data_IF_276731921327
#
_entry.id   IF_276731921327
#
_cell.length_a   1.000
_cell.length_b   1.000
_cell.length_c   1.000
_cell.angle_alpha   90.00
_cell.angle_beta   90.00
_cell.angle_gamma   90.00
#
_symmetry.space_group_name_H-M   'P 1'
#
loop_
_entity.id
_entity.type
_entity.pdbx_description
1 polymer ?
#
# COMPACT_ATOMS: atom_id res chain seq x y z
N UNK A 1 -19.97 2.49 0.20
CA UNK A 1 -19.39 1.54 -0.46
C UNK A 1 -18.57 0.74 0.37
N UNK A 2 -18.52 -0.86 0.34
CA UNK A 2 -17.67 -1.60 0.86
C UNK A 2 -17.00 -2.46 -0.07
N UNK A 3 -15.79 -2.64 -0.43
CA UNK A 3 -14.51 -3.51 -1.17
C UNK A 3 -13.80 -4.33 -0.28
N UNK A 4 -13.99 -5.38 -1.02
CA UNK A 4 -13.03 -6.63 -0.61
C UNK A 4 -12.48 -7.61 -1.20
N UNK A 5 -10.84 -7.41 -0.90
CA UNK A 5 -10.17 -8.37 -1.93
C UNK A 5 -9.68 -9.74 -1.15
N UNK A 6 -9.41 -10.25 -1.80
CA UNK A 6 -9.29 -11.78 -1.47
C UNK A 6 -8.03 -12.26 -2.15
N UNK A 7 -6.73 -12.56 -1.61
CA UNK A 7 -5.55 -13.26 -1.85
C UNK A 7 -5.59 -14.82 -2.58
N UNK A 8 -5.39 -14.95 -3.93
CA UNK A 8 -5.61 -16.01 -4.11
C UNK A 8 -4.13 -17.10 -4.23
N UNK A 9 -3.10 -16.66 -3.68
CA UNK A 9 -1.80 -17.49 -3.59
C UNK A 9 -1.49 -17.49 -1.83
N UNK A 10 -0.59 -18.55 -1.61
CA UNK A 10 -0.05 -18.13 -0.07
C UNK A 10 0.97 -16.95 -0.36
N UNK A 11 0.60 -16.22 0.55
CA UNK A 11 1.31 -15.20 1.08
C UNK A 11 2.03 -14.97 2.61
N UNK A 12 3.24 -14.18 2.78
CA UNK A 12 3.09 -13.48 3.54
C UNK A 12 2.59 -12.16 4.38
N UNK A 13 2.01 -12.37 5.72
CA UNK A 13 1.60 -11.04 6.17
C UNK A 13 2.48 -9.77 5.36
N UNK A 14 3.37 -9.34 5.31
CA UNK A 14 3.37 -8.32 5.21
C UNK A 14 3.68 -8.17 3.62
N UNK A 15 3.18 -9.00 2.75
CA UNK A 15 3.11 -9.16 1.62
C UNK A 15 1.67 -9.08 1.13
N UNK A 16 0.84 -9.52 1.88
CA UNK A 16 -0.78 -9.49 2.00
C UNK A 16 -0.99 -8.05 2.22
N UNK A 17 -0.36 -7.30 3.25
CA UNK A 17 -0.79 -5.67 3.44
C UNK A 17 -0.08 -4.75 2.57
N UNK A 18 0.61 -5.13 1.82
CA UNK A 18 1.77 -4.66 0.61
C UNK A 18 0.30 -4.67 -0.47
N UNK A 19 -0.12 -5.56 -0.35
CA UNK A 19 -1.07 -6.21 -1.56
C UNK A 19 -2.75 -5.43 -1.34
N UNK A 20 -2.64 -5.29 -0.05
CA UNK A 20 -4.19 -4.32 0.51
C UNK A 20 -3.97 -3.06 0.31
N UNK A 21 -2.62 -2.54 0.38
CA UNK A 21 -2.51 -1.27 0.49
C UNK A 21 -2.43 -0.42 -1.11
N UNK A 22 -1.64 -1.51 -2.21
CA UNK A 22 -2.16 -1.32 -3.72
C UNK A 22 -3.31 -1.13 -4.10
N UNK A 23 -4.00 -2.27 -4.04
CA UNK A 23 -5.29 -2.68 -4.25
C UNK A 23 -6.01 -1.00 -3.81
N UNK A 24 -6.16 -0.85 -2.44
CA UNK A 24 -7.08 0.43 -2.46
C UNK A 24 -6.30 1.79 -2.79
N UNK A 25 -5.27 1.91 -3.54
CA UNK A 25 -4.61 3.30 -4.33
C UNK A 25 -4.95 3.35 -5.30
N UNK A 26 -5.06 1.88 -6.24
CA UNK A 26 -5.23 1.57 -7.59
C UNK A 26 -6.98 2.11 -7.62
N UNK A 27 -7.45 1.90 -6.51
CA UNK A 27 -9.23 1.54 -6.80
C UNK A 27 -9.02 3.43 -6.40
N UNK A 28 -8.52 4.12 -5.55
CA UNK A 28 -8.67 5.45 -5.20
C UNK A 28 -8.37 6.30 -6.51
N UNK A 29 -7.42 6.13 -7.37
CA UNK A 29 -6.83 7.24 -8.48
C UNK A 29 -8.11 6.74 -9.58
N UNK A 30 -8.57 5.15 -9.56
CA UNK A 30 -9.92 4.85 -10.43
C UNK A 30 -10.71 5.47 -10.43
N UNK A 31 -11.23 6.09 -8.84
CA UNK A 31 -12.06 6.57 -9.02
C UNK A 31 -11.86 8.21 -8.41
N UNK A 32 -10.52 8.53 -8.69
CA UNK A 32 -9.93 9.92 -9.18
C UNK A 32 -10.03 10.56 -7.64
N UNK A 33 -9.93 10.13 -6.67
CA UNK A 33 -9.88 10.90 -5.08
C UNK A 33 -8.47 11.03 -4.92
N UNK A 34 -8.21 12.58 -4.91
CA UNK A 34 -7.14 13.07 -4.32
C UNK A 34 -6.55 13.22 -3.17
N UNK A 35 -7.29 12.94 -1.91
CA UNK A 35 -7.04 13.02 -0.63
C UNK A 35 -7.52 11.67 -0.06
N UNK A 36 -6.42 10.60 0.20
CA UNK A 36 -6.89 9.39 1.02
C UNK A 36 -6.06 9.36 2.38
N UNK A 37 -6.66 8.76 3.09
CA UNK A 37 -6.33 8.59 4.60
C UNK A 37 -6.04 6.96 4.69
N UNK A 38 -4.72 6.26 5.03
CA UNK A 38 -4.91 5.19 4.97
C UNK A 38 -4.60 4.51 6.63
N UNK A 39 -5.84 3.61 6.77
CA UNK A 39 -5.41 2.96 8.23
C UNK A 39 -4.92 1.88 8.04
N UNK A 40 -3.84 1.00 8.84
CA UNK A 40 -3.00 -0.29 8.73
C UNK A 40 -2.59 -0.71 10.19
N UNK A 41 -3.03 -1.52 10.39
CA UNK A 41 -1.89 -1.83 11.48
C UNK A 41 -1.13 -2.37 11.60
N UNK A 42 -0.21 -2.93 10.03
CA UNK A 42 1.48 -3.20 9.55
C UNK A 42 1.81 -2.22 9.91
N UNK A 43 2.64 -1.65 10.93
CA UNK A 43 3.46 -1.31 11.46
C UNK A 43 5.08 -0.86 10.50
N UNK A 44 5.00 -2.22 9.94
CA UNK A 44 6.59 -2.53 9.10
C UNK A 44 5.91 -1.70 7.59
N UNK A 45 4.81 -2.26 7.27
CA UNK A 45 4.41 -1.52 6.22
C UNK A 45 4.04 0.07 5.69
N UNK A 46 3.67 0.67 6.81
CA UNK A 46 3.49 1.88 7.14
C UNK A 46 4.97 2.92 6.95
N UNK A 47 5.59 1.96 8.04
CA UNK A 47 7.05 2.68 8.10
C UNK A 47 8.34 2.89 6.71
N UNK A 48 7.98 1.90 6.01
CA UNK A 48 8.77 1.40 4.90
C UNK A 48 8.38 2.39 4.13
N UNK A 49 7.01 2.44 3.59
CA UNK A 49 6.03 3.35 3.16
C UNK A 49 6.01 4.85 3.09
N UNK A 50 6.41 5.06 4.32
CA UNK A 50 6.46 6.84 5.00
C UNK A 50 8.09 6.86 4.89
N UNK A 51 9.09 5.51 3.96
CA UNK A 51 10.70 6.46 3.91
C UNK A 51 11.55 6.03 5.41
N UNK A 52 10.37 5.61 6.91
CA UNK A 52 11.04 5.42 8.21
C UNK A 52 11.96 4.37 8.21
N UNK A 53 11.45 3.15 7.78
CA UNK A 53 12.34 1.82 7.19
C UNK A 53 12.76 1.35 6.15
N UNK A 54 13.78 0.71 5.78
CA UNK A 54 14.53 0.41 4.58
C UNK A 54 13.72 -1.21 4.22
N UNK A 55 13.46 -1.14 3.22
CA UNK A 55 13.22 -2.10 2.36
C UNK A 55 14.41 -3.07 2.34
N UNK A 56 14.14 -4.19 3.25
CA UNK A 56 16.03 -5.16 2.95
C UNK A 56 15.32 -6.23 2.10
N UNK A 57 13.88 -6.88 2.01
CA UNK A 57 13.53 -7.72 1.42
C UNK A 57 13.15 -7.77 0.18
N UNK A 58 14.33 -8.37 -0.73
CA UNK A 58 13.40 -8.22 -2.16
C UNK A 58 12.46 -8.50 -2.74
N UNK A 59 11.61 -9.04 -2.38
CA UNK A 59 10.07 -9.28 -2.92
C UNK A 59 9.39 -8.58 -2.23
N UNK A 60 9.90 -7.86 -0.94
CA UNK A 60 9.00 -6.70 -0.86
C UNK A 60 9.50 -5.02 -1.21
N UNK A 61 10.44 -5.14 -2.04
CA UNK A 61 11.27 -4.19 -2.99
C UNK A 61 10.28 -3.81 -3.68
N UNK A 62 9.60 -4.80 -4.76
CA UNK A 62 8.69 -4.72 -5.86
C UNK A 62 7.43 -3.91 -5.41
N UNK A 63 7.16 -4.38 -4.20
CA UNK A 63 5.27 -4.17 -4.00
C UNK A 63 6.13 -2.55 -3.58
N UNK A 64 6.83 -2.14 -2.61
CA UNK A 64 7.24 -0.80 -2.36
C UNK A 64 7.37 0.34 -3.63
N UNK A 65 8.29 -0.34 -4.02
CA UNK A 65 8.49 0.49 -5.15
C UNK A 65 6.86 0.63 -6.13
N UNK A 66 6.45 -0.15 -6.81
CA UNK A 66 4.67 0.07 -7.08
C UNK A 66 4.13 0.99 -6.27
N UNK A 67 4.02 0.98 -4.63
CA UNK A 67 2.95 1.87 -3.90
C UNK A 67 3.84 3.12 -4.02
N UNK A 68 5.05 3.66 -3.80
CA UNK A 68 5.40 4.71 -4.37
C UNK A 68 5.21 5.04 -5.63
N UNK A 69 5.17 4.71 -6.38
CA UNK A 69 5.21 4.80 -7.80
C UNK A 69 3.46 5.13 -8.41
N UNK A 70 2.41 4.94 -7.30
CA UNK A 70 0.80 5.48 -7.73
C UNK A 70 0.45 6.57 -6.27
N UNK A 71 1.92 6.53 -5.43
CA UNK A 71 1.37 7.64 -4.47
C UNK A 71 1.86 9.15 -5.06
N UNK A 72 3.02 9.40 -5.41
CA UNK A 72 3.57 9.81 -6.65
C UNK A 72 2.82 10.78 -7.74
N UNK A 73 1.35 9.96 -8.17
CA UNK A 73 0.22 10.43 -9.04
C UNK A 73 -0.65 11.38 -8.95
N UNK A 74 -1.14 11.28 -7.70
CA UNK A 74 -2.34 12.49 -7.36
C UNK A 74 -2.98 11.99 -5.66
N UNK A 75 -2.12 11.89 -4.61
CA UNK A 75 -2.78 11.42 -3.64
C UNK A 75 -1.89 11.67 -1.91
N UNK A 76 -2.38 12.82 -2.20
CA UNK A 76 -1.73 12.85 -0.29
C UNK A 76 -2.06 11.56 0.96
N UNK A 77 -1.11 10.85 1.22
CA UNK A 77 -1.15 9.85 2.06
C UNK A 77 -0.73 10.21 3.42
N UNK A 78 -1.73 9.93 4.30
CA UNK A 78 -1.73 10.32 5.60
C UNK A 78 -2.20 8.97 5.99
N UNK A 79 -0.57 8.11 6.86
CA UNK A 79 -0.60 7.14 7.49
C UNK A 79 -1.61 7.76 9.23
N UNK A 80 -2.27 7.03 9.51
CA UNK A 80 -3.04 7.47 11.13
C UNK A 80 -3.18 6.09 12.14
#
# INVERSE_FOLDING_TARGET
MHFSYHLLEPCTNNEAEYEALITGLELAILMEIKVIKIFGDSQLVINQVAGTYKVLNPNLLKYHQYTLSLVGTNSYLYFV
#
